data_IF_231566466082
#
_entry.id   IF_231566466082
#
_cell.length_a   1.000
_cell.length_b   1.000
_cell.length_c   1.000
_cell.angle_alpha   90.00
_cell.angle_beta   90.00
_cell.angle_gamma   90.00
#
_symmetry.space_group_name_H-M   'P 1'
#
loop_
_entity.id
_entity.type
_entity.pdbx_description
1 polymer ?
#
# COMPACT_ATOMS: atom_id res chain seq x y z
N UNK A 1 -4.83 -3.95 2.17
CA UNK A 1 -4.19 -2.85 2.31
C UNK A 1 -5.34 -2.40 3.00
N UNK A 2 -6.40 -1.61 2.60
CA UNK A 2 -7.76 -0.97 3.29
C UNK A 2 -7.94 -1.89 5.02
N UNK A 3 -7.76 -2.88 4.57
CA UNK A 3 -8.08 -3.77 6.10
C UNK A 3 -7.24 -3.22 7.59
N UNK A 4 -6.21 -3.36 6.97
CA UNK A 4 -4.41 -3.18 7.70
C UNK A 4 -5.16 -1.28 8.29
N UNK A 5 -5.23 -0.87 6.81
CA UNK A 5 -5.09 0.88 7.45
C UNK A 5 -6.36 0.94 8.42
N UNK A 6 -7.13 0.51 8.06
CA UNK A 6 -8.32 0.23 8.98
C UNK A 6 -7.96 -0.19 10.18
N UNK A 7 -7.36 -0.98 10.54
CA UNK A 7 -7.15 -1.45 12.18
C UNK A 7 -6.01 -0.85 12.75
N UNK A 8 -5.16 0.16 11.88
CA UNK A 8 -4.01 0.92 12.67
C UNK A 8 -4.80 2.10 12.62
N UNK A 9 -6.07 2.70 12.06
CA UNK A 9 -6.40 3.67 12.47
C UNK A 9 -7.26 3.79 13.58
N UNK A 10 -7.66 2.35 13.76
CA UNK A 10 -8.65 2.23 14.81
C UNK A 10 -8.11 2.36 16.20
N UNK A 11 -6.23 1.68 15.90
CA UNK A 11 -5.61 1.55 17.62
C UNK A 11 -5.06 3.08 17.37
N UNK A 12 -4.41 3.89 16.53
CA UNK A 12 -4.29 5.43 16.48
C UNK A 12 -5.53 6.37 17.21
N UNK A 13 -6.83 5.71 17.13
CA UNK A 13 -7.85 6.70 17.85
C UNK A 13 -7.87 5.92 19.15
N UNK A 14 -7.54 4.72 19.52
CA UNK A 14 -7.40 4.24 20.99
C UNK A 14 -6.63 4.86 21.91
N UNK A 15 -5.46 5.00 20.78
CA UNK A 15 -3.84 5.40 21.75
C UNK A 15 -4.71 6.71 21.73
N UNK A 16 -4.95 7.77 21.12
CA UNK A 16 -4.97 9.45 20.74
C UNK A 16 -6.58 9.40 21.75
N UNK A 17 -7.63 8.72 22.33
CA UNK A 17 -8.43 8.55 23.48
C UNK A 17 -7.47 8.64 25.00
N UNK A 18 -6.35 7.25 24.74
CA UNK A 18 -5.53 7.53 25.95
C UNK A 18 -4.68 8.47 26.14
N UNK A 19 -3.98 9.42 25.59
CA UNK A 19 -3.38 10.01 25.39
C UNK A 19 -4.25 11.38 26.53
N UNK A 20 -5.61 11.85 25.87
CA UNK A 20 -6.54 12.76 26.23
C UNK A 20 -6.67 12.07 28.10
N UNK A 21 -7.08 10.96 28.03
CA UNK A 21 -7.11 10.54 29.67
C UNK A 21 -6.24 10.33 30.43
N UNK A 22 -4.90 10.40 29.87
CA UNK A 22 -3.49 10.73 30.83
C UNK A 22 -3.27 11.98 31.04
N UNK A 23 -3.84 12.96 30.04
CA UNK A 23 -3.31 14.69 30.14
C UNK A 23 -4.82 14.62 31.27
N UNK A 24 -5.87 14.11 31.24
CA UNK A 24 -6.55 15.24 31.93
C UNK A 24 -6.27 14.38 33.16
N UNK A 25 -5.86 13.29 33.70
CA UNK A 25 -5.25 13.19 34.52
C UNK A 25 -4.15 13.22 35.23
N UNK A 26 -3.39 14.60 34.43
CA UNK A 26 -2.44 15.36 34.93
C UNK A 26 -2.88 16.23 35.45
N UNK A 27 -3.64 17.12 34.65
CA UNK A 27 -3.94 18.19 34.52
C UNK A 27 -3.00 19.12 33.24
N UNK A 28 -2.33 18.63 32.65
CA UNK A 28 -1.53 19.09 31.58
C UNK A 28 -1.47 18.60 30.33
N UNK A 29 -1.97 19.62 29.34
CA UNK A 29 -2.17 18.96 28.07
C UNK A 29 -1.07 19.72 26.98
N UNK A 30 -0.08 20.53 27.68
CA UNK A 30 1.02 20.96 26.82
C UNK A 30 2.01 20.13 26.75
N UNK A 31 2.31 19.33 25.52
CA UNK A 31 3.25 19.11 25.71
C UNK A 31 5.09 19.04 25.96
N UNK A 32 4.52 19.97 25.57
CA UNK A 32 6.38 21.41 25.75
C UNK A 32 6.57 21.36 27.69
N UNK A 33 5.04 21.24 28.46
CA UNK A 33 5.42 21.43 29.48
C UNK A 33 6.63 20.55 30.02
N UNK A 34 7.23 20.78 30.89
CA UNK A 34 8.44 19.55 31.82
C UNK A 34 7.26 18.87 32.63
N UNK A 35 6.30 19.52 33.03
CA UNK A 35 5.72 18.44 34.01
C UNK A 35 4.42 17.31 33.38
N UNK A 36 4.33 17.57 32.02
CA UNK A 36 3.97 16.47 31.35
C UNK A 36 3.68 15.49 31.27
N UNK A 37 2.76 15.04 31.79
CA UNK A 37 2.68 13.42 31.74
C UNK A 37 3.66 12.57 30.55
N UNK A 38 4.62 11.27 31.33
CA UNK A 38 5.71 10.68 30.72
C UNK A 38 4.67 9.55 29.92
N UNK A 39 3.55 9.23 30.81
CA UNK A 39 2.71 8.31 30.09
C UNK A 39 2.00 8.77 28.99
N UNK A 40 1.74 9.58 29.21
CA UNK A 40 1.05 10.53 28.46
C UNK A 40 1.94 10.44 26.44
N UNK A 41 3.07 10.84 27.13
CA UNK A 41 4.16 11.19 25.97
C UNK A 41 4.58 10.22 25.08
N UNK A 42 4.72 8.75 26.20
CA UNK A 42 4.88 7.70 25.33
C UNK A 42 3.90 7.42 24.72
N UNK A 43 2.28 7.46 24.99
CA UNK A 43 1.21 6.48 24.29
C UNK A 43 1.31 8.18 22.67
N UNK A 44 1.35 8.67 22.76
CA UNK A 44 1.58 10.15 21.83
C UNK A 44 2.57 9.57 20.84
N UNK A 45 3.95 9.45 20.92
CA UNK A 45 4.79 8.47 20.25
C UNK A 45 4.29 7.47 19.49
N UNK A 46 3.60 6.70 20.50
CA UNK A 46 3.17 5.42 19.59
C UNK A 46 1.77 5.62 18.37
N UNK A 47 1.28 6.68 19.01
CA UNK A 47 -0.21 7.32 18.00
C UNK A 47 0.44 7.71 16.70
N UNK A 48 1.50 8.93 17.00
CA UNK A 48 1.90 9.60 15.59
C UNK A 48 3.04 8.31 15.04
N UNK A 49 3.37 7.20 15.38
CA UNK A 49 3.79 6.18 14.66
C UNK A 49 3.18 5.47 13.90
N UNK A 50 2.21 5.10 14.68
CA UNK A 50 0.91 4.75 13.63
C UNK A 50 0.72 5.45 12.30
N UNK A 51 0.06 6.88 13.06
CA UNK A 51 -0.15 8.08 11.37
C UNK A 51 0.97 7.51 10.56
N UNK A 52 1.84 7.54 11.00
CA UNK A 52 3.54 7.56 9.83
C UNK A 52 3.34 6.55 9.17
N UNK A 53 3.24 5.53 9.41
CA UNK A 53 2.74 3.77 8.76
C UNK A 53 1.83 3.73 7.86
N UNK A 54 0.92 4.55 8.52
CA UNK A 54 -0.45 4.51 7.28
C UNK A 54 -0.15 5.61 6.45
N UNK A 55 0.50 6.59 6.39
CA UNK A 55 0.77 7.52 5.45
C UNK A 55 1.41 6.81 4.47
N UNK A 56 2.70 6.11 5.15
CA UNK A 56 3.15 5.22 4.60
C UNK A 56 2.53 3.96 3.08
N UNK A 57 2.09 3.75 4.22
CA UNK A 57 0.91 2.38 3.29
C UNK A 57 -0.11 2.98 2.21
N UNK A 58 -0.31 4.01 2.51
CA UNK A 58 -1.16 5.11 1.21
C UNK A 58 -0.67 5.47 0.48
N UNK A 59 0.75 5.70 -0.05
CA UNK A 59 1.75 6.41 -0.31
C UNK A 59 2.32 4.75 -1.58
N UNK A 60 2.21 3.59 -0.77
CA UNK A 60 2.32 2.73 -1.11
C UNK A 60 1.10 2.10 -2.27
N UNK A 61 0.00 1.94 -1.34
CA UNK A 61 -0.87 1.46 -2.33
C UNK A 61 -1.03 2.67 -3.26
N UNK A 62 -0.95 3.89 -3.69
CA UNK A 62 -1.36 5.06 -4.99
C UNK A 62 -0.18 4.76 -5.64
N UNK A 63 0.97 4.29 -5.27
CA UNK A 63 2.05 3.89 -6.12
C UNK A 63 2.01 3.05 -7.18
N UNK A 64 1.16 1.46 -5.87
CA UNK A 64 0.89 0.53 -6.84
C UNK A 64 -0.30 0.83 -8.29
N UNK A 65 -1.65 1.51 -7.69
CA UNK A 65 -2.73 1.59 -8.59
C UNK A 65 -2.34 2.42 -9.75
N UNK A 66 -0.94 2.93 -9.56
CA UNK A 66 -0.45 4.17 -10.70
C UNK A 66 0.72 3.34 -11.46
N UNK A 67 0.88 2.42 -10.96
CA UNK A 67 1.80 1.54 -12.02
C UNK A 67 0.68 0.47 -12.49
N UNK A 68 -0.25 -0.18 -12.10
CA UNK A 68 -1.02 -0.93 -12.81
C UNK A 68 -1.96 -0.21 -13.60
N UNK A 69 -2.14 0.95 -13.65
CA UNK A 69 -2.83 2.02 -14.51
C UNK A 69 -1.90 1.65 -15.70
N UNK A 70 -0.64 1.99 -15.33
CA UNK A 70 0.44 2.24 -16.47
C UNK A 70 0.72 0.74 -16.81
N UNK A 71 0.84 -0.51 -16.20
CA UNK A 71 1.03 -1.23 -17.19
C UNK A 71 -0.66 -1.77 -18.08
N UNK A 72 -1.61 -1.40 -17.89
CA UNK A 72 -3.36 -1.35 -17.91
C UNK A 72 -2.96 -0.50 -19.33
N UNK A 73 -2.52 0.54 -19.61
CA UNK A 73 -2.44 1.61 -20.55
C UNK A 73 -1.29 1.01 -21.79
N UNK A 74 0.03 0.45 -21.04
CA UNK A 74 0.74 -0.23 -21.70
C UNK A 74 0.33 -1.53 -22.67
N UNK A 75 -0.61 -2.49 -22.03
CA UNK A 75 -0.92 -3.42 -22.64
C UNK A 75 -2.21 -2.88 -23.80
N UNK A 76 -3.27 -2.29 -23.64
CA UNK A 76 -4.07 -1.08 -24.18
C UNK A 76 -3.01 -1.09 -25.90
N UNK A 77 -2.11 -0.05 -25.79
CA UNK A 77 -1.18 0.29 -26.53
C UNK A 77 -0.44 -0.82 -27.45
N UNK A 78 -0.15 -1.93 -26.69
CA UNK A 78 -0.18 -3.11 -27.26
C UNK A 78 -1.02 -4.48 -28.35
N UNK A 79 -2.13 -4.15 -27.53
CA UNK A 79 -3.40 -4.67 -28.66
C UNK A 79 -3.56 -4.03 -29.39
N UNK A 80 -3.83 -2.62 -29.45
CA UNK A 80 -3.97 -1.56 -30.68
C UNK A 80 -3.02 -1.95 -31.84
N UNK A 81 -1.73 -2.34 -30.74
CA UNK A 81 -0.92 -2.22 -32.36
C UNK A 81 -1.07 -3.27 -33.19
N UNK A 82 -1.68 -4.99 -32.32
CA UNK A 82 -1.58 -5.73 -32.97
C UNK A 82 -2.98 -5.83 -33.53
N UNK A 83 -4.29 -5.52 -33.08
CA UNK A 83 -5.08 -4.82 -34.23
C UNK A 83 -5.01 -4.77 -35.35
N UNK A 84 -4.17 -3.62 -35.28
CA UNK A 84 -4.07 -2.58 -36.35
C UNK A 84 -3.09 -3.60 -37.32
N UNK A 85 -2.35 -4.24 -37.19
CA UNK A 85 -1.48 -4.96 -38.12
C UNK A 85 -1.81 -6.08 -37.89
N UNK A 86 -2.87 -6.50 -37.00
CA UNK A 86 -3.20 -7.95 -37.09
C UNK A 86 -4.01 -8.84 -37.80
N UNK A 87 -4.81 -7.68 -38.40
CA UNK A 87 -5.28 -8.97 -38.96
C UNK A 87 -4.09 -9.57 -39.53
N UNK A 88 -3.17 -9.00 -40.23
CA UNK A 88 -2.28 -9.62 -40.97
C UNK A 88 -1.59 -10.99 -39.79
N UNK A 89 -2.08 -10.64 -38.31
CA UNK A 89 -1.11 -11.39 -38.00
C UNK A 89 -1.38 -12.73 -37.28
N UNK A 90 -1.51 -13.55 -37.41
CA UNK A 90 -1.90 -14.01 -37.02
C UNK A 90 -1.44 -14.60 -35.91
N UNK A 91 -2.43 -14.88 -34.88
CA UNK A 91 -2.03 -15.38 -33.93
C UNK A 91 -0.65 -16.07 -33.96
N UNK A 92 0.49 -15.55 -33.78
CA UNK A 92 1.28 -16.54 -33.97
C UNK A 92 1.03 -17.47 -32.68
N UNK A 93 1.73 -18.67 -32.31
CA UNK A 93 1.71 -19.38 -31.36
C UNK A 93 2.38 -18.68 -30.53
N UNK A 94 1.38 -18.53 -29.06
CA UNK A 94 2.38 -18.04 -28.03
C UNK A 94 3.40 -19.16 -27.66
N UNK A 95 4.60 -18.01 -27.44
CA UNK A 95 5.98 -19.24 -26.86
C UNK A 95 5.53 -19.42 -25.41
N UNK A 96 5.29 -21.04 -25.51
CA UNK A 96 4.88 -21.67 -24.28
C UNK A 96 5.88 -21.23 -23.07
N UNK A 97 5.20 -21.51 -21.88
CA UNK A 97 6.19 -21.15 -20.78
C UNK A 97 7.68 -21.16 -20.47
N UNK A 98 8.74 -20.84 -20.18
CA UNK A 98 9.80 -21.58 -20.17
C UNK A 98 9.63 -22.89 -19.55
N UNK A 99 8.59 -23.33 -18.23
CA UNK A 99 8.83 -24.69 -18.02
C UNK A 99 8.11 -25.54 -18.87
N UNK A 100 6.91 -25.31 -19.71
CA UNK A 100 6.62 -26.10 -20.33
C UNK A 100 7.33 -26.30 -21.56
N UNK A 101 8.19 -25.74 -21.93
CA UNK A 101 8.96 -25.72 -22.85
C UNK A 101 9.87 -27.32 -23.21
N UNK A 102 10.16 -27.39 -21.97
CA UNK A 102 10.86 -28.61 -21.94
C UNK A 102 10.28 -29.60 -22.60
N UNK A 103 9.43 -30.18 -22.16
CA UNK A 103 9.21 -31.47 -22.84
C UNK A 103 8.94 -31.50 -23.60
N UNK A 104 8.68 -30.56 -24.10
CA UNK A 104 8.13 -30.22 -25.85
C UNK A 104 8.91 -30.13 -26.28
N UNK A 105 9.92 -29.56 -26.14
CA UNK A 105 10.82 -28.31 -26.96
C UNK A 105 11.23 -29.69 -27.88
N UNK A 106 11.56 -30.66 -27.55
CA UNK A 106 11.69 -31.83 -28.05
C UNK A 106 11.02 -31.90 -29.18
N UNK A 107 9.77 -31.98 -29.18
CA UNK A 107 8.88 -32.38 -30.25
C UNK A 107 8.21 -31.32 -31.08
N UNK A 108 9.16 -30.94 -30.34
CA UNK A 108 8.35 -30.09 -31.42
C UNK A 108 8.27 -30.35 -31.85
#
# INVERSE_FOLDING_TARGET
MDLMIQDLMRKHDDLDSHVKLEEAKNGISDPGNVNYSMAAKSVRGRRDNILRTVAELRDQHEAMIAKLKDEESDLRKVELLVEKEGGSLKPAPVPPPPGAMIGQAIAR
#
